data_IF_398446968713
#
_entry.id   IF_398446968713
#
_cell.length_a   1.000
_cell.length_b   1.000
_cell.length_c   1.000
_cell.angle_alpha   90.00
_cell.angle_beta   90.00
_cell.angle_gamma   90.00
#
_symmetry.space_group_name_H-M   'P 1'
#
loop_
_entity.id
_entity.type
_entity.pdbx_description
1 polymer ?
#
# COMPACT_ATOMS: atom_id res chain seq x y z
N UNK A 1 -11.08 6.83 21.99
CA UNK A 1 -10.99 8.15 20.58
C UNK A 1 -11.60 7.56 19.41
N UNK A 2 -12.89 8.20 19.14
CA UNK A 2 -13.66 7.67 18.30
C UNK A 2 -13.23 8.43 17.00
N UNK A 3 -12.35 7.90 15.85
CA UNK A 3 -12.28 8.78 14.44
C UNK A 3 -13.35 8.93 14.18
N UNK A 4 -13.72 10.57 14.19
CA UNK A 4 -14.91 10.57 13.31
C UNK A 4 -14.37 10.57 11.90
N UNK A 5 -15.08 10.80 10.78
CA UNK A 5 -15.19 10.51 9.10
C UNK A 5 -14.10 11.68 9.37
N UNK A 6 -12.66 12.32 9.37
CA UNK A 6 -12.02 13.36 9.33
C UNK A 6 -11.41 12.93 7.82
N UNK A 7 -11.83 13.10 6.73
CA UNK A 7 -10.72 13.62 5.16
C UNK A 7 -9.70 12.25 5.51
N UNK A 8 -10.15 10.93 5.17
CA UNK A 8 -9.07 9.56 5.49
C UNK A 8 -8.94 9.99 3.66
N UNK A 9 -7.79 9.82 2.97
CA UNK A 9 -7.33 10.01 1.73
C UNK A 9 -7.63 8.60 1.66
N UNK A 10 -7.99 8.69 -0.14
CA UNK A 10 -8.58 7.51 -0.34
C UNK A 10 -7.71 6.54 -1.24
N UNK A 11 -6.99 5.29 -0.94
CA UNK A 11 -6.23 4.38 -1.14
C UNK A 11 -6.39 4.37 -2.57
N UNK A 12 -7.97 3.75 -3.08
CA UNK A 12 -8.17 3.11 -4.36
C UNK A 12 -8.76 4.41 -5.47
N UNK A 13 -7.85 5.74 -5.29
CA UNK A 13 -7.99 6.42 -6.04
C UNK A 13 -7.17 7.65 -5.83
N UNK A 14 -7.13 8.51 -5.14
CA UNK A 14 -5.88 9.51 -5.19
C UNK A 14 -4.46 8.80 -4.84
N UNK A 15 -4.35 7.88 -3.86
CA UNK A 15 -3.28 7.42 -3.71
C UNK A 15 -2.31 6.68 -4.75
N UNK A 16 -3.19 5.83 -5.17
CA UNK A 16 -3.54 4.84 -6.59
C UNK A 16 -2.46 5.95 -7.45
N UNK A 17 -3.05 6.96 -7.69
CA UNK A 17 -3.11 7.60 -8.79
C UNK A 17 -1.62 8.43 -8.46
N UNK A 18 -1.73 8.66 -7.58
CA UNK A 18 -0.20 9.81 -7.16
C UNK A 18 1.11 8.67 -6.98
N UNK A 19 0.67 7.25 -7.04
CA UNK A 19 1.84 6.40 -6.80
C UNK A 19 2.22 6.50 -7.77
N UNK A 20 1.53 5.86 -8.85
CA UNK A 20 1.90 5.72 -10.17
C UNK A 20 2.33 6.56 -10.92
N UNK A 21 2.35 8.40 -10.56
CA UNK A 21 2.67 9.14 -10.98
C UNK A 21 3.90 9.47 -10.82
N UNK A 22 4.23 9.49 -8.89
CA UNK A 22 5.25 9.69 -8.94
C UNK A 22 6.45 8.59 -9.38
N UNK A 23 6.35 7.14 -9.95
CA UNK A 23 6.92 6.00 -9.91
C UNK A 23 7.53 6.82 -11.28
N UNK A 24 6.44 7.05 -12.59
CA UNK A 24 7.02 7.18 -14.10
C UNK A 24 7.67 9.01 -13.96
N UNK A 25 7.54 9.48 -12.49
CA UNK A 25 8.33 10.77 -12.39
C UNK A 25 9.59 10.69 -11.89
N UNK A 26 10.26 9.19 -11.30
CA UNK A 26 11.30 9.38 -10.48
C UNK A 26 11.18 9.55 -8.96
N UNK A 27 9.86 10.22 -8.41
CA UNK A 27 9.66 10.58 -7.24
C UNK A 27 9.94 9.13 -6.02
N UNK A 28 9.88 9.26 -4.90
CA UNK A 28 10.39 8.26 -3.95
C UNK A 28 9.02 8.78 -3.55
N UNK A 29 7.78 8.02 -2.88
CA UNK A 29 6.52 7.93 -2.39
C UNK A 29 6.50 6.61 -1.58
N UNK A 30 6.14 7.24 -0.19
CA UNK A 30 6.18 7.20 1.19
C UNK A 30 4.20 6.93 1.12
N UNK A 31 4.01 5.64 1.52
CA UNK A 31 2.27 5.33 2.23
C UNK A 31 2.09 4.92 3.65
N UNK A 32 1.67 5.72 4.26
CA UNK A 32 0.93 5.46 5.78
C UNK A 32 -0.44 5.02 5.51
N UNK A 33 -0.32 3.36 5.86
CA UNK A 33 -1.83 2.41 6.06
C UNK A 33 -2.94 2.28 6.78
N UNK A 34 -2.03 2.90 8.06
CA UNK A 34 -3.07 3.65 9.15
C UNK A 34 -3.72 4.89 9.00
N UNK A 35 -3.13 5.98 8.15
CA UNK A 35 -3.43 6.89 8.18
C UNK A 35 -4.25 7.18 6.68
N UNK A 36 -5.02 5.93 6.26
CA UNK A 36 -5.11 6.19 4.53
C UNK A 36 -6.18 4.94 4.71
N UNK A 37 -7.40 4.96 3.72
CA UNK A 37 -8.86 3.63 3.58
C UNK A 37 -9.18 3.63 2.17
N UNK A 38 -10.15 2.59 2.33
CA UNK A 38 -10.89 2.55 0.87
C UNK A 38 -12.44 3.17 1.05
N UNK A 39 -13.21 3.05 0.13
CA UNK A 39 -14.26 2.86 0.11
C UNK A 39 -14.62 1.08 -0.37
N UNK A 40 -15.91 0.74 -0.11
CA UNK A 40 -16.56 -0.65 -0.43
C UNK A 40 -17.10 -0.15 -1.70
N UNK A 41 -16.52 -1.09 -2.84
CA UNK A 41 -17.26 -1.26 -4.26
C UNK A 41 -18.04 -2.09 -4.75
N UNK A 42 -19.06 -1.44 -5.80
CA UNK A 42 -20.07 -2.40 -6.17
C UNK A 42 -20.49 -2.29 -7.24
N UNK A 43 -20.43 -2.96 -8.50
CA UNK A 43 -20.61 -2.52 -10.01
C UNK A 43 -21.47 -4.25 -10.55
N UNK A 44 -21.60 -3.96 -12.01
CA UNK A 44 -21.89 -5.23 -12.02
C UNK A 44 -20.50 -6.24 -12.63
N UNK A 45 -19.75 -5.65 -12.25
CA UNK A 45 -18.39 -6.86 -12.38
C UNK A 45 -17.84 -7.06 -11.02
N UNK A 46 -18.71 -6.69 -10.12
CA UNK A 46 -19.08 -7.58 -8.70
C UNK A 46 -18.68 -6.14 -7.50
N UNK A 47 -18.34 -7.02 -6.11
CA UNK A 47 -18.22 -5.99 -4.96
C UNK A 47 -17.26 -6.70 -4.36
N UNK A 48 -16.46 -5.25 -3.70
CA UNK A 48 -15.10 -5.71 -2.49
C UNK A 48 -15.47 -4.74 -1.91
N UNK A 49 -15.36 -5.33 -0.50
CA UNK A 49 -15.10 -4.89 1.02
C UNK A 49 -14.24 -3.44 1.13
N UNK A 50 -14.35 -2.57 1.35
CA UNK A 50 -13.45 -1.35 1.82
C UNK A 50 -12.17 -1.95 2.26
N UNK A 51 -11.89 -3.03 3.46
CA UNK A 51 -10.72 -3.20 4.27
C UNK A 51 -9.99 -3.88 3.02
N UNK A 52 -10.73 -4.87 2.33
CA UNK A 52 -9.81 -5.80 1.21
C UNK A 52 -9.60 -5.40 0.14
N UNK A 53 -9.92 -3.87 -0.03
CA UNK A 53 -9.48 -3.13 -1.33
C UNK A 53 -8.43 -2.39 -0.70
N UNK A 54 -8.64 -1.83 0.55
CA UNK A 54 -7.31 -1.07 1.34
C UNK A 54 -6.02 -2.24 1.42
N UNK A 55 -6.28 -3.32 2.09
CA UNK A 55 -5.18 -4.16 2.02
C UNK A 55 -4.43 -4.76 0.80
N UNK A 56 -5.16 -5.25 -0.28
CA UNK A 56 -5.00 -5.68 -1.60
C UNK A 56 -3.78 -4.66 -2.12
N UNK A 57 -4.47 -3.45 -2.35
CA UNK A 57 -3.84 -2.08 -2.79
C UNK A 57 -2.31 -1.91 -1.65
N UNK A 58 -2.53 -1.51 -0.74
CA UNK A 58 -1.55 -1.49 0.18
C UNK A 58 -0.37 -2.62 0.00
N UNK A 59 -0.68 -3.70 -0.50
CA UNK A 59 0.47 -5.13 -1.19
C UNK A 59 0.92 -4.59 -2.43
N UNK A 60 -0.18 -4.41 -3.58
CA UNK A 60 0.14 -3.61 -4.43
C UNK A 60 1.42 -2.37 -4.75
N UNK A 61 0.47 -1.41 -3.87
CA UNK A 61 1.65 -0.24 -3.90
C UNK A 61 2.96 -0.69 -3.02
N UNK A 62 3.24 -1.51 -2.40
CA UNK A 62 4.80 -1.78 -1.58
C UNK A 62 5.22 -2.57 -2.69
N UNK A 63 4.90 -3.35 -3.27
CA UNK A 63 5.41 -4.22 -4.23
C UNK A 63 6.26 -3.86 -5.34
N UNK A 64 5.77 -2.22 -5.57
CA UNK A 64 6.56 -1.34 -6.59
C UNK A 64 6.56 0.36 -6.27
N UNK A 65 5.58 1.06 -6.17
CA UNK A 65 5.76 1.93 -6.97
C UNK A 65 5.45 3.08 -5.43
N UNK A 66 5.78 2.37 -4.00
CA UNK A 66 5.84 3.28 -2.79
C UNK A 66 6.11 2.19 -1.66
N UNK A 67 7.00 3.11 -0.84
CA UNK A 67 7.41 2.46 1.09
C UNK A 67 6.30 2.38 1.26
N UNK A 68 5.41 1.39 1.94
CA UNK A 68 4.25 1.08 2.62
C UNK A 68 4.46 1.29 3.94
N UNK A 69 4.18 2.16 5.39
CA UNK A 69 4.55 1.92 6.57
C UNK A 69 3.50 2.13 7.33
N UNK A 70 3.16 2.04 8.92
CA UNK A 70 2.57 3.08 9.43
C UNK A 70 3.40 4.13 10.19
N UNK A 71 2.21 5.02 10.27
CA UNK A 71 2.26 6.26 10.70
C UNK A 71 3.77 6.26 11.72
N UNK A 72 3.75 5.63 12.79
CA UNK A 72 4.81 5.45 14.09
C UNK A 72 5.93 4.44 13.44
N UNK A 73 6.50 3.99 12.59
CA UNK A 73 7.57 3.88 11.91
C UNK A 73 8.06 4.50 11.12
N UNK A 74 7.03 5.37 10.17
CA UNK A 74 7.38 6.50 9.56
C UNK A 74 7.98 7.61 10.58
N UNK A 75 7.36 7.87 11.41
CA UNK A 75 7.30 8.97 12.52
C UNK A 75 9.04 9.41 12.77
N UNK A 76 9.49 7.59 13.31
CA UNK A 76 10.64 7.04 13.52
C UNK A 76 11.77 7.20 12.51
N UNK A 77 11.63 6.69 11.07
CA UNK A 77 12.61 7.10 10.29
C UNK A 77 12.87 8.13 10.20
N UNK A 78 11.46 9.50 10.20
CA UNK A 78 12.09 10.84 9.87
C UNK A 78 12.86 11.58 11.05
N UNK A 79 12.27 11.29 12.48
CA UNK A 79 13.18 11.73 13.45
C UNK A 79 14.92 11.01 13.07
N UNK A 80 14.59 9.40 12.85
CA UNK A 80 16.47 9.24 12.61
C UNK A 80 16.53 9.54 11.49
N UNK A 81 15.90 10.25 10.74
CA UNK A 81 16.67 10.41 8.94
C UNK A 81 17.32 9.26 8.39
N UNK A 82 16.48 8.50 8.43
CA UNK A 82 16.18 6.79 8.11
C UNK A 82 15.26 6.95 6.74
N UNK A 83 15.62 6.50 5.03
CA UNK A 83 14.76 6.14 4.42
C UNK A 83 14.01 4.95 5.16
N UNK A 84 13.39 4.93 4.29
CA UNK A 84 11.99 3.68 4.27
C UNK A 84 12.14 2.88 3.48
N UNK A 85 12.09 1.66 3.67
CA UNK A 85 12.41 0.27 2.10
C UNK A 85 11.60 -0.01 1.64
N UNK A 86 11.30 0.29 0.73
CA UNK A 86 10.63 -0.30 -0.69
C UNK A 86 10.62 -1.65 -1.25
N UNK A 87 9.83 -2.81 -1.56
CA UNK A 87 9.68 -3.89 -1.77
C UNK A 87 9.91 -3.49 -3.06
N UNK A 88 9.97 -4.50 -4.24
CA UNK A 88 10.17 -4.78 -5.32
C UNK A 88 9.17 -5.75 -6.37
N UNK A 89 8.80 -5.49 -7.37
CA UNK A 89 7.82 -7.20 -8.09
C UNK A 89 8.34 -8.30 -7.58
N UNK A 90 9.35 -8.60 -8.05
CA UNK A 90 10.14 -9.76 -7.95
C UNK A 90 10.02 -10.65 -6.38
N UNK A 91 10.58 -9.95 -5.43
CA UNK A 91 10.69 -10.30 -3.82
C UNK A 91 9.17 -10.43 -3.44
N UNK A 92 8.59 -9.81 -4.18
CA UNK A 92 6.54 -9.29 -3.29
C UNK A 92 6.06 -10.94 -4.13
N UNK A 93 6.50 -10.99 -5.08
CA UNK A 93 5.92 -12.34 -6.35
C UNK A 93 6.70 -13.89 -5.42
N UNK A 94 7.63 -13.79 -5.78
CA UNK A 94 8.58 -14.93 -4.75
C UNK A 94 8.00 -15.67 -3.17
N UNK A 95 7.73 -14.28 -2.30
CA UNK A 95 7.46 -14.32 -1.34
C UNK A 95 5.74 -15.22 -0.89
N UNK A 96 4.93 -14.85 -2.48
CA UNK A 96 3.53 -15.48 -2.25
C UNK A 96 3.43 -16.52 -3.04
N UNK A 97 4.82 -17.01 -3.63
CA UNK A 97 4.51 -18.92 -4.30
C UNK A 97 4.12 -19.98 -3.02
N UNK A 98 3.25 -20.27 -3.07
CA UNK A 98 2.91 -21.89 -2.15
C UNK A 98 4.14 -22.66 -2.57
N UNK A 99 5.14 -23.19 -1.59
CA UNK A 99 6.19 -24.03 -1.70
C UNK A 99 6.02 -25.25 -2.69
N UNK A 100 6.35 -25.16 -3.98
CA UNK A 100 6.06 -25.95 -5.10
C UNK A 100 7.64 -27.08 -4.57
N UNK A 101 6.80 -27.83 -3.63
CA UNK A 101 8.02 -29.02 -3.23
C UNK A 101 8.72 -29.76 -3.96
N UNK A 102 10.41 -29.65 -3.72
CA UNK A 102 11.19 -30.42 -4.61
C UNK A 102 10.74 -31.91 -4.79
N UNK A 103 10.06 -32.39 -5.54
CA UNK A 103 9.57 -33.79 -5.87
C UNK A 103 11.24 -34.66 -6.17
N UNK A 104 11.62 -35.23 -5.44
CA UNK A 104 12.76 -36.15 -6.21
C UNK A 104 11.74 -37.50 -6.49
#
# INVERSE_FOLDING_TARGET
>A
MTDGPGDVSMTNNCLLASAAAGETAGIAIEVLRDASGAISLANDVGAVPAQRLHEDLMVLLHSNWAAVSDTHRWARAVAESLPLAKSNLIASASSNQPDVGRRH
#
